data_IF_974832955711
#
_entry.id   IF_974832955711
#
_cell.length_a   1.000
_cell.length_b   1.000
_cell.length_c   1.000
_cell.angle_alpha   90.00
_cell.angle_beta   90.00
_cell.angle_gamma   90.00
#
_symmetry.space_group_name_H-M   'P 1'
#
loop_
_entity.id
_entity.type
_entity.pdbx_description
1 polymer ?
#
# COMPACT_ATOMS: atom_id res chain seq x y z
N UNK A 1 -0.71 -9.51 1.24
CA UNK A 1 -1.61 -9.62 0.07
C UNK A 1 -3.23 -9.02 0.92
N UNK A 2 -3.08 -10.27 2.32
CA UNK A 2 -4.27 -10.06 2.46
C UNK A 2 -5.11 -8.84 3.14
N UNK A 3 -3.73 -8.03 3.72
CA UNK A 3 -4.33 -6.65 4.21
C UNK A 3 -4.97 -5.76 3.46
N UNK A 4 -4.16 -5.79 2.03
CA UNK A 4 -4.47 -5.37 1.10
C UNK A 4 -6.12 -5.75 0.67
N UNK A 5 -6.25 -6.92 0.83
CA UNK A 5 -7.71 -7.56 -0.09
C UNK A 5 -9.05 -7.20 1.16
N UNK A 6 -8.43 -7.30 2.23
CA UNK A 6 -9.67 -6.62 3.38
C UNK A 6 -9.47 -5.32 3.09
N UNK A 7 -8.63 -4.87 2.89
CA UNK A 7 -8.80 -3.16 3.28
C UNK A 7 -9.95 -2.58 1.67
N UNK A 8 -9.66 -3.34 0.26
CA UNK A 8 -10.66 -3.19 -0.53
C UNK A 8 -11.17 -3.11 -0.58
N UNK A 9 -11.98 -4.73 0.27
CA UNK A 9 -13.24 -5.30 0.58
C UNK A 9 -14.19 -4.28 1.52
N UNK A 10 -13.86 -3.87 2.63
CA UNK A 10 -14.06 -2.65 3.20
C UNK A 10 -14.39 -1.36 2.87
N UNK A 11 -13.45 -1.05 1.52
CA UNK A 11 -13.69 0.38 1.26
C UNK A 11 -14.73 0.64 0.23
N UNK A 12 -14.67 -0.28 -0.76
CA UNK A 12 -15.38 -0.30 -1.64
C UNK A 12 -16.61 -1.23 -1.69
N UNK A 13 -17.16 -2.44 -0.85
CA UNK A 13 -17.90 -3.17 -0.31
C UNK A 13 -17.98 -4.53 -1.38
N UNK A 14 -16.74 -4.66 -2.00
CA UNK A 14 -16.73 -5.94 -3.46
C UNK A 14 -16.54 -6.83 -2.40
N UNK A 15 -17.36 -8.20 -3.59
CA UNK A 15 -16.82 -9.47 -2.94
C UNK A 15 -15.10 -9.97 -3.43
N UNK A 16 -15.05 -10.83 -2.78
CA UNK A 16 -13.30 -11.28 -2.34
C UNK A 16 -13.39 -11.80 -3.83
N UNK A 17 -13.91 -12.20 -5.00
CA UNK A 17 -13.57 -12.32 -6.35
C UNK A 17 -13.10 -10.93 -7.31
N UNK A 18 -14.05 -9.98 -6.67
CA UNK A 18 -13.63 -8.52 -7.29
C UNK A 18 -12.58 -8.06 -7.01
N UNK A 19 -12.40 -7.66 -5.15
CA UNK A 19 -11.41 -7.15 -4.76
C UNK A 19 -10.02 -8.27 -5.43
N UNK A 20 -10.01 -9.85 -5.34
CA UNK A 20 -9.04 -10.16 -6.07
C UNK A 20 -8.25 -9.74 -7.10
N UNK A 21 -9.43 -9.78 -8.36
CA UNK A 21 -9.41 -9.27 -9.66
C UNK A 21 -8.66 -8.21 -9.39
N UNK A 22 -8.92 -7.21 -9.03
CA UNK A 22 -8.43 -5.84 -8.89
C UNK A 22 -6.64 -5.60 -8.57
N UNK A 23 -6.97 -6.47 -7.29
CA UNK A 23 -5.32 -6.41 -7.08
C UNK A 23 -4.13 -7.02 -7.75
N UNK A 24 -4.90 -8.61 -8.37
CA UNK A 24 -3.77 -9.01 -9.25
C UNK A 24 -4.03 -8.30 -11.03
N UNK A 25 -4.75 -7.21 -11.10
CA UNK A 25 -4.72 -6.30 -12.54
C UNK A 25 -3.84 -5.52 -11.71
N UNK A 26 -3.34 -4.75 -10.71
CA UNK A 26 -2.43 -4.19 -10.54
C UNK A 26 -1.01 -4.78 -10.47
N UNK A 27 0.77 -4.45 -10.67
CA UNK A 27 2.17 -4.64 -10.30
C UNK A 27 1.52 -4.77 -9.10
N UNK A 28 2.31 -6.13 -8.89
CA UNK A 28 2.79 -6.78 -7.40
C UNK A 28 3.84 -5.80 -6.80
N UNK A 29 2.56 -5.47 -5.36
CA UNK A 29 3.78 -4.76 -4.53
C UNK A 29 5.17 -4.76 -4.17
N UNK A 30 5.19 -6.17 -4.26
CA UNK A 30 7.24 -6.42 -4.14
C UNK A 30 7.69 -5.42 -5.78
N UNK A 31 7.01 -6.04 -7.19
CA UNK A 31 7.73 -5.70 -8.57
C UNK A 31 7.54 -3.83 -8.08
N UNK A 32 6.73 -3.02 -7.76
CA UNK A 32 6.76 -2.00 -8.15
C UNK A 32 7.35 -1.63 -6.63
N UNK A 33 7.90 -1.71 -5.43
CA UNK A 33 9.11 -1.69 -4.59
C UNK A 33 10.20 -1.82 -5.36
N UNK A 34 10.68 -2.48 -6.50
CA UNK A 34 12.17 -2.46 -7.50
C UNK A 34 12.16 -1.40 -8.02
N UNK A 35 11.45 -0.62 -8.44
CA UNK A 35 11.63 0.79 -8.74
C UNK A 35 11.34 1.74 -8.33
N UNK A 36 11.26 1.67 -6.91
CA UNK A 36 10.92 2.96 -6.14
C UNK A 36 11.88 3.36 -5.66
N UNK A 37 11.92 4.60 -5.42
CA UNK A 37 13.08 5.71 -4.49
C UNK A 37 13.14 5.37 -3.18
N UNK A 38 12.17 5.69 -2.99
CA UNK A 38 11.70 5.25 -1.47
C UNK A 38 10.40 4.62 -1.17
N UNK A 39 9.70 3.80 -0.21
CA UNK A 39 9.15 3.08 0.49
C UNK A 39 8.70 3.47 1.38
N UNK A 40 7.39 3.79 1.84
CA UNK A 40 6.55 4.13 2.93
C UNK A 40 5.68 3.08 3.17
N UNK A 41 6.09 2.75 4.53
CA UNK A 41 4.92 1.60 4.44
C UNK A 41 4.11 1.87 5.65
N UNK A 42 2.75 1.60 5.48
CA UNK A 42 1.44 2.27 6.02
C UNK A 42 0.72 0.92 6.49
N UNK A 43 1.36 -0.37 7.06
CA UNK A 43 0.08 -1.79 7.62
C UNK A 43 0.43 -1.19 8.65
N UNK A 44 1.38 0.03 9.67
CA UNK A 44 1.29 0.61 11.09
C UNK A 44 0.15 1.62 11.47
N UNK A 45 0.55 2.34 12.28
CA UNK A 45 -0.51 2.98 12.90
C UNK A 45 -0.40 4.40 11.99
N UNK A 46 -1.10 5.27 12.23
CA UNK A 46 -1.29 6.72 11.65
C UNK A 46 0.49 7.72 12.13
N UNK A 47 0.88 7.71 12.93
CA UNK A 47 1.79 7.78 13.63
C UNK A 47 2.97 7.64 13.01
N UNK A 48 3.24 6.58 12.89
CA UNK A 48 4.45 5.69 12.43
C UNK A 48 4.35 6.09 11.11
N UNK A 49 3.28 5.90 9.82
CA UNK A 49 3.19 6.39 8.58
C UNK A 49 3.85 8.02 8.60
N UNK A 50 3.16 9.23 9.79
CA UNK A 50 3.94 10.39 9.47
C UNK A 50 5.44 10.78 9.74
N UNK A 51 5.91 9.86 10.42
CA UNK A 51 7.45 9.89 10.83
C UNK A 51 8.03 9.38 9.33
N UNK A 52 7.98 7.92 8.83
CA UNK A 52 8.21 7.71 7.89
C UNK A 52 8.42 8.99 6.41
N UNK A 53 6.37 9.31 6.23
CA UNK A 53 6.56 10.34 5.43
C UNK A 53 7.69 11.65 5.42
N UNK A 54 7.72 12.04 6.69
CA UNK A 54 8.76 13.19 7.36
C UNK A 54 9.88 12.30 6.83
N UNK A 55 10.47 11.38 7.21
CA UNK A 55 11.92 11.07 6.55
C UNK A 55 12.37 11.13 5.29
N UNK A 56 11.05 10.42 4.40
CA UNK A 56 11.28 10.58 3.18
C UNK A 56 11.49 12.35 2.20
N UNK A 57 10.10 13.12 2.97
CA UNK A 57 10.79 15.07 2.89
C UNK A 57 11.81 15.34 3.24
N UNK A 58 12.29 15.03 3.90
CA UNK A 58 13.55 15.64 4.20
C UNK A 58 14.68 14.86 3.60
N UNK A 59 14.66 13.62 2.62
CA UNK A 59 15.76 13.31 2.01
C UNK A 59 15.46 14.38 0.50
N UNK A 60 14.39 14.65 0.35
CA UNK A 60 14.08 15.19 -0.99
C UNK A 60 14.48 16.69 -1.09
N UNK A 61 14.47 17.46 0.17
CA UNK A 61 14.89 18.72 0.75
C UNK A 61 16.66 18.36 0.48
#
# INVERSE_FOLDING_TARGET
>A
EEIQLERVMRRDNFSMEEATIRINNQMSTKEKCKFADFIIDNSGNLQETRIKVMKVISKLK
#
